data_IF_435716213512
#
_entry.id   IF_435716213512
#
_cell.length_a   1.000
_cell.length_b   1.000
_cell.length_c   1.000
_cell.angle_alpha   90.00
_cell.angle_beta   90.00
_cell.angle_gamma   90.00
#
_symmetry.space_group_name_H-M   'P 1'
#
loop_
_entity.id
_entity.type
_entity.pdbx_description
1 polymer ?
#
# COMPACT_ATOMS: atom_id res chain seq x y z
N UNK A 1 2.88 -15.79 2.17
CA UNK A 1 1.75 -14.98 2.15
C UNK A 1 0.99 -15.19 3.59
N UNK A 2 0.47 -14.15 4.26
CA UNK A 2 -0.62 -14.26 5.28
C UNK A 2 -1.57 -12.60 4.69
N UNK A 3 -3.33 -12.99 4.93
CA UNK A 3 -3.73 -12.21 4.73
C UNK A 3 -4.59 -12.04 5.87
N UNK A 4 -4.87 -10.54 6.48
CA UNK A 4 -5.72 -10.01 7.47
C UNK A 4 -6.86 -9.22 7.23
N UNK A 5 -7.74 -10.08 7.26
CA UNK A 5 -8.99 -9.45 7.27
C UNK A 5 -9.29 -7.87 7.72
N UNK A 6 -8.41 -7.61 8.85
CA UNK A 6 -8.94 -6.69 9.48
C UNK A 6 -7.82 -5.84 9.97
N UNK A 7 -7.78 -3.97 9.81
CA UNK A 7 -6.16 -3.23 9.97
C UNK A 7 -5.82 -3.71 11.46
N UNK A 8 -6.56 -3.99 12.16
CA UNK A 8 -5.92 -4.36 13.83
C UNK A 8 -5.12 -5.16 13.84
N UNK A 9 -5.47 -6.61 13.41
CA UNK A 9 -4.33 -7.49 12.99
C UNK A 9 -3.47 -7.39 12.08
N UNK A 10 -3.01 -6.53 11.14
CA UNK A 10 -2.20 -6.16 10.25
C UNK A 10 -1.90 -5.27 10.96
N UNK A 11 -1.71 -4.41 11.45
CA UNK A 11 -1.10 -3.30 12.36
C UNK A 11 -0.17 -3.78 13.43
N UNK A 12 -0.80 -4.55 13.97
CA UNK A 12 -0.33 -5.34 15.39
C UNK A 12 0.89 -6.63 14.49
N UNK A 13 1.32 -6.80 13.68
CA UNK A 13 2.11 -7.60 12.69
C UNK A 13 2.95 -6.82 12.41
N UNK A 14 2.76 -5.61 12.12
CA UNK A 14 3.44 -4.46 11.11
C UNK A 14 4.15 -3.76 12.20
N UNK A 15 4.11 -3.20 13.32
CA UNK A 15 4.29 -3.11 14.41
C UNK A 15 5.75 -4.42 14.73
N UNK A 16 5.28 -5.59 15.08
CA UNK A 16 5.90 -6.45 15.25
C UNK A 16 7.95 -6.53 14.07
N UNK A 17 7.44 -6.36 12.64
CA UNK A 17 7.94 -6.22 11.82
C UNK A 17 9.02 -4.98 11.73
N UNK A 18 8.52 -3.94 12.22
CA UNK A 18 9.28 -2.93 11.81
C UNK A 18 10.65 -2.55 12.71
N UNK A 19 9.71 -3.47 14.22
CA UNK A 19 11.00 -3.75 15.63
C UNK A 19 11.95 -4.72 15.39
N UNK A 20 12.16 -5.59 14.59
CA UNK A 20 12.75 -6.51 13.95
C UNK A 20 13.60 -5.92 12.78
N UNK A 21 13.13 -4.62 12.19
CA UNK A 21 14.18 -4.20 11.03
C UNK A 21 15.95 -4.09 11.30
N UNK A 22 16.58 -4.37 10.51
CA UNK A 22 17.87 -3.92 10.55
C UNK A 22 18.82 -3.55 9.54
N UNK A 23 18.16 -3.33 8.20
CA UNK A 23 19.15 -2.89 7.53
C UNK A 23 18.09 -1.80 6.81
N UNK A 24 16.81 -1.50 6.59
CA UNK A 24 16.08 -0.67 6.02
C UNK A 24 14.60 -0.60 6.04
N UNK A 25 13.93 0.79 6.01
CA UNK A 25 12.74 0.25 6.40
C UNK A 25 12.40 1.25 5.36
N UNK A 26 11.05 0.72 4.39
CA UNK A 26 10.46 2.42 3.27
C UNK A 26 9.15 1.62 3.80
N UNK A 27 8.22 2.72 3.26
CA UNK A 27 7.09 3.09 3.79
C UNK A 27 6.70 3.99 2.96
N UNK A 28 5.12 3.34 2.21
CA UNK A 28 4.70 4.94 1.44
C UNK A 28 3.19 4.98 1.46
N UNK A 29 2.34 5.76 1.33
CA UNK A 29 1.27 5.89 2.24
C UNK A 29 0.18 6.77 1.75
N UNK A 30 -0.94 6.61 1.13
CA UNK A 30 -1.45 7.80 0.76
C UNK A 30 -2.10 9.05 1.91
N UNK A 31 -2.23 8.48 3.08
CA UNK A 31 -2.97 9.15 4.16
C UNK A 31 -2.08 8.70 5.51
N UNK A 32 -1.95 9.83 6.06
CA UNK A 32 -0.70 9.66 7.58
C UNK A 32 -1.42 10.20 8.28
N UNK A 33 -2.16 9.92 9.44
CA UNK A 33 -2.83 11.38 10.23
C UNK A 33 -2.37 10.76 12.03
N UNK A 34 -2.26 11.97 12.33
CA UNK A 34 -1.75 11.93 13.83
C UNK A 34 -2.65 10.85 14.82
N UNK A 35 -2.39 10.21 15.22
CA UNK A 35 -3.07 9.46 16.16
C UNK A 35 -2.20 7.88 16.89
N UNK A 36 -3.04 7.41 17.51
CA UNK A 36 -2.05 6.24 17.97
C UNK A 36 -1.04 4.93 17.44
N UNK A 37 -2.41 5.12 16.03
CA UNK A 37 -1.35 3.74 14.61
C UNK A 37 -0.27 4.70 14.17
N UNK A 38 -0.04 6.01 13.74
CA UNK A 38 0.73 6.47 13.68
C UNK A 38 2.03 7.01 14.04
N UNK A 39 2.29 7.32 15.54
CA UNK A 39 2.65 7.39 16.75
C UNK A 39 3.57 6.88 17.12
N UNK A 40 2.76 5.09 17.53
CA UNK A 40 3.54 4.31 17.33
C UNK A 40 4.93 3.55 16.87
N UNK A 41 4.28 3.88 14.81
CA UNK A 41 5.17 3.58 14.12
C UNK A 41 6.12 4.94 13.91
N UNK A 42 6.03 5.69 14.11
CA UNK A 42 6.87 7.03 14.26
C UNK A 42 7.85 6.78 15.23
N UNK A 43 7.41 6.49 16.30
CA UNK A 43 8.76 5.79 17.39
C UNK A 43 9.35 5.37 16.90
N UNK A 44 9.12 4.37 16.80
CA UNK A 44 9.75 2.87 15.87
C UNK A 44 10.49 3.09 14.71
N UNK A 45 10.05 3.86 13.81
CA UNK A 45 10.96 4.35 12.72
C UNK A 45 12.36 5.14 13.15
N UNK A 46 11.84 6.36 14.30
CA UNK A 46 12.86 7.20 14.73
C UNK A 46 13.87 6.38 15.50
N UNK A 47 13.39 5.56 16.17
CA UNK A 47 14.09 4.78 16.89
C UNK A 47 15.59 4.03 15.84
N UNK A 48 14.50 3.07 15.30
CA UNK A 48 15.40 2.15 14.31
C UNK A 48 16.41 2.50 13.30
N UNK A 49 16.18 4.79 12.92
CA UNK A 49 16.98 5.28 12.19
C UNK A 49 18.10 5.65 13.00
N UNK A 50 17.56 6.02 14.64
CA UNK A 50 19.18 6.01 15.27
C UNK A 50 20.08 4.81 15.80
N UNK A 51 19.36 3.97 15.30
CA UNK A 51 20.04 2.16 15.35
C UNK A 51 20.92 2.16 13.72
N UNK A 52 21.20 3.43 12.96
CA UNK A 52 21.36 2.98 11.68
C UNK A 52 20.96 2.58 10.79
N UNK A 53 19.40 1.96 10.81
CA UNK A 53 18.66 1.74 9.79
C UNK A 53 17.98 2.77 8.40
N UNK A 54 18.52 2.66 7.55
CA UNK A 54 18.02 3.47 6.34
C UNK A 54 16.66 3.16 6.36
N UNK A 55 15.77 4.44 7.16
CA UNK A 55 14.34 4.67 7.15
C UNK A 55 14.04 5.80 6.05
N UNK A 56 12.91 5.07 4.99
CA UNK A 56 12.56 6.24 3.83
C UNK A 56 10.71 6.09 4.02
N UNK A 57 10.45 7.27 4.11
CA UNK A 57 8.65 7.54 3.66
C UNK A 57 8.35 8.47 2.39
N UNK A 58 7.32 7.84 1.58
CA UNK A 58 7.21 8.39 1.12
C UNK A 58 5.47 8.70 1.42
N UNK A 59 4.95 10.09 1.00
CA UNK A 59 3.73 10.67 1.20
C UNK A 59 3.19 11.07 -0.14
N UNK A 60 1.46 11.04 -0.33
CA UNK A 60 1.06 12.10 -1.20
C UNK A 60 0.40 12.94 -0.22
N UNK A 61 1.11 13.72 -0.99
CA UNK A 61 0.61 15.26 -0.50
C UNK A 61 -0.55 16.18 0.14
N UNK A 62 -1.54 15.60 -0.99
CA UNK A 62 -3.09 15.85 -1.13
C UNK A 62 -3.65 14.88 -0.12
N UNK A 63 -3.28 13.44 -0.01
CA UNK A 63 -3.93 12.53 0.77
C UNK A 63 -3.76 13.47 2.41
N UNK A 64 -2.58 13.49 2.22
CA UNK A 64 -1.94 14.26 3.45
C UNK A 64 -1.94 15.75 4.12
N UNK A 65 -2.58 16.07 3.40
CA UNK A 65 -2.76 17.72 3.33
C UNK A 65 -3.32 18.79 4.31
N UNK A 66 -4.46 17.54 4.96
CA UNK A 66 -5.07 18.22 6.00
C UNK A 66 -5.03 17.92 7.42
N UNK A 67 -4.08 17.03 7.23
CA UNK A 67 -4.03 16.02 8.46
C UNK A 67 -2.61 15.99 9.15
N UNK A 68 -1.36 16.14 8.53
CA UNK A 68 0.08 16.73 8.72
C UNK A 68 0.52 18.06 8.78
N UNK A 69 1.16 18.92 9.49
CA UNK A 69 1.83 20.03 10.22
C UNK A 69 2.60 20.78 8.82
N UNK A 70 2.76 21.29 8.37
CA UNK A 70 3.35 22.46 7.62
C UNK A 70 4.91 21.84 7.63
N UNK A 71 5.24 21.41 9.00
CA UNK A 71 6.75 21.43 9.29
C UNK A 71 7.40 19.78 9.77
N UNK A 72 6.01 19.22 8.95
CA UNK A 72 6.13 17.65 8.99
C UNK A 72 7.57 17.03 8.54
N UNK A 73 7.84 17.56 7.02
CA UNK A 73 9.25 16.86 6.59
C UNK A 73 10.79 17.70 7.45
N UNK A 74 10.47 18.81 7.76
CA UNK A 74 11.58 18.91 8.76
C UNK A 74 11.70 17.90 10.10
N UNK A 75 10.85 17.91 10.79
CA UNK A 75 10.56 17.30 12.08
C UNK A 75 10.81 15.58 11.27
N UNK A 76 10.29 14.79 10.37
CA UNK A 76 11.05 13.43 9.98
C UNK A 76 12.55 13.75 9.79
N UNK A 77 13.04 14.92 9.42
CA UNK A 77 14.56 15.03 8.82
C UNK A 77 15.61 15.28 10.24
N UNK A 78 14.68 15.70 11.23
CA UNK A 78 15.18 15.93 12.28
C UNK A 78 15.51 14.60 13.18
N UNK A 79 14.40 13.64 13.23
CA UNK A 79 14.58 12.30 13.70
C UNK A 79 15.14 11.10 12.62
N UNK A 80 15.86 11.83 11.80
CA UNK A 80 16.89 11.11 11.72
C UNK A 80 16.37 9.95 9.99
N UNK A 81 14.59 10.41 9.90
CA UNK A 81 14.06 9.85 8.47
C UNK A 81 14.08 10.48 7.03
N UNK A 82 14.50 9.87 6.38
CA UNK A 82 14.36 10.47 4.71
C UNK A 82 12.91 10.37 4.47
N UNK A 83 12.55 12.20 3.95
CA UNK A 83 10.78 12.05 3.84
C UNK A 83 10.80 12.77 2.32
N UNK A 84 9.90 11.91 0.83
CA UNK A 84 9.41 12.62 0.47
C UNK A 84 8.11 13.14 0.11
N UNK A 85 7.32 14.16 -0.58
CA UNK A 85 6.38 14.59 -0.81
C UNK A 85 5.54 13.72 -1.94
N UNK A 86 5.01 12.87 -2.73
CA UNK A 86 4.71 12.86 -4.28
C UNK A 86 3.98 14.08 -4.04
N UNK A 87 3.81 14.59 -5.70
CA UNK A 87 2.99 15.70 -6.24
C UNK A 87 2.79 16.54 -5.39
N UNK A 88 3.46 17.36 -4.21
CA UNK A 88 2.94 18.47 -4.06
C UNK A 88 2.18 19.30 -4.52
N UNK A 89 1.31 20.06 -3.67
CA UNK A 89 0.00 21.10 -3.93
C UNK A 89 0.40 22.17 -4.10
N UNK A 90 1.10 22.77 -4.88
CA UNK A 90 1.37 24.16 -5.75
C UNK A 90 -0.14 25.21 -5.89
N UNK A 91 0.51 26.11 -5.92
CA UNK A 91 -0.47 27.82 -6.29
C UNK A 91 -1.31 27.51 -6.76
N UNK A 92 -0.86 27.09 -8.10
CA UNK A 92 -1.04 27.17 -9.66
C UNK A 92 -1.38 25.15 -9.83
N UNK A 93 -3.08 25.44 -10.15
CA UNK A 93 -4.17 24.29 -10.40
C UNK A 93 -3.30 23.61 -11.56
N UNK A 94 -2.71 22.86 -11.58
CA UNK A 94 -2.07 21.83 -13.21
C UNK A 94 -2.99 20.33 -13.18
N UNK A 95 -3.56 20.03 -13.75
CA UNK A 95 -4.09 18.92 -14.57
C UNK A 95 -3.03 17.67 -13.92
N UNK A 96 -1.76 17.61 -14.09
CA UNK A 96 -1.14 16.71 -13.06
C UNK A 96 -1.07 15.89 -11.47
N UNK A 97 -1.83 17.52 -11.48
CA UNK A 97 -2.17 17.63 -9.62
C UNK A 97 -3.51 16.08 -9.38
N UNK A 98 -3.93 15.91 -10.73
CA UNK A 98 -4.64 14.64 -10.33
C UNK A 98 -4.29 13.77 -10.26
N UNK A 99 -3.05 13.18 -10.64
CA UNK A 99 -2.19 12.02 -10.64
C UNK A 99 -1.96 12.27 -9.07
N UNK A 100 -2.26 11.14 -8.06
CA UNK A 100 -2.48 10.66 -6.75
C UNK A 100 -1.76 9.62 -6.89
N UNK A 101 -0.89 9.23 -5.68
CA UNK A 101 -0.43 8.07 -5.33
C UNK A 101 -1.03 7.22 -4.35
N UNK A 102 -1.57 6.25 -4.54
CA UNK A 102 -3.06 5.59 -3.46
C UNK A 102 -2.13 4.29 -3.28
N UNK A 103 -0.89 4.10 -3.33
CA UNK A 103 -0.82 2.88 -3.35
C UNK A 103 -0.28 2.45 -1.71
N UNK A 104 0.06 1.78 -0.83
CA UNK A 104 -0.22 1.44 0.03
C UNK A 104 0.90 0.22 0.60
N UNK A 105 2.23 0.57 0.71
CA UNK A 105 3.25 -0.21 0.46
C UNK A 105 4.52 -0.12 1.62
N UNK A 106 5.10 -1.28 2.66
CA UNK A 106 5.54 -1.12 3.69
C UNK A 106 6.48 -2.37 2.93
N UNK A 107 8.18 -1.73 3.00
CA UNK A 107 9.15 -3.04 3.02
C UNK A 107 10.33 -2.75 3.69
N UNK A 108 10.43 -3.45 4.85
CA UNK A 108 11.28 -4.14 5.87
C UNK A 108 12.61 -5.26 5.50
N UNK A 109 13.44 -4.50 5.24
CA UNK A 109 14.93 -5.43 4.96
C UNK A 109 14.90 -5.92 3.41
N UNK A 110 13.91 -5.65 2.42
CA UNK A 110 14.03 -6.34 1.14
C UNK A 110 13.22 -8.04 1.50
N UNK A 111 12.88 -8.64 2.20
CA UNK A 111 12.43 -9.60 2.53
C UNK A 111 10.63 -9.79 3.42
N UNK A 112 10.23 -8.93 3.91
CA UNK A 112 9.14 -8.56 4.13
C UNK A 112 8.51 -7.32 3.95
N UNK A 113 7.52 -7.99 3.24
CA UNK A 113 6.72 -6.46 2.23
C UNK A 113 5.13 -6.70 3.06
N UNK A 114 4.49 -5.81 3.56
CA UNK A 114 3.14 -4.94 3.40
C UNK A 114 2.60 -4.27 2.31
N UNK A 115 1.14 -4.88 1.81
CA UNK A 115 0.35 -4.11 1.13
C UNK A 115 -1.04 -4.11 1.37
N UNK A 116 -2.16 -3.80 0.75
CA UNK A 116 -3.59 -3.43 0.93
C UNK A 116 -4.42 -2.26 0.76
N UNK A 117 -5.28 -2.29 1.61
CA UNK A 117 -6.03 -0.84 1.75
C UNK A 117 -5.76 0.08 2.96
N UNK A 118 -4.79 -0.14 4.25
CA UNK A 118 -5.11 -0.02 5.05
C UNK A 118 -4.03 1.12 5.19
N UNK A 119 -4.45 2.25 4.98
CA UNK A 119 -4.05 3.52 5.85
C UNK A 119 -3.14 3.84 6.98
N UNK A 120 -2.44 5.04 7.46
CA UNK A 120 -1.62 4.88 8.70
C UNK A 120 -2.64 6.09 9.42
N UNK A 121 -3.69 5.77 10.09
CA UNK A 121 -5.03 6.35 10.58
C UNK A 121 -5.26 5.45 11.53
N UNK A 122 -6.15 6.09 12.52
CA UNK A 122 -6.65 5.06 13.82
C UNK A 122 -8.01 4.85 13.32
N UNK A 123 -8.69 5.31 12.11
CA UNK A 123 -9.99 4.63 11.95
C UNK A 123 -9.76 2.84 11.51
N UNK A 124 -8.46 3.05 10.83
CA UNK A 124 -8.33 1.65 10.02
C UNK A 124 -8.20 0.80 10.63
N UNK A 125 -7.57 1.00 12.20
CA UNK A 125 -7.42 0.07 13.06
C UNK A 125 -8.44 0.27 14.05
N UNK A 126 -10.12 0.81 14.20
CA UNK A 126 -11.15 1.20 14.72
C UNK A 126 -10.52 1.49 15.83
N UNK A 127 -9.66 2.34 16.13
CA UNK A 127 -9.15 3.61 17.77
C UNK A 127 -9.93 4.72 17.37
N UNK A 128 -10.96 5.07 16.41
CA UNK A 128 -11.50 6.13 15.85
C UNK A 128 -12.80 5.96 15.10
N UNK A 129 -13.80 5.75 15.92
CA UNK A 129 -14.85 5.53 14.91
C UNK A 129 -15.16 6.97 13.46
N UNK A 130 -15.59 6.69 12.81
CA UNK A 130 -15.51 8.11 11.49
C UNK A 130 -17.00 7.51 10.82
N UNK A 131 -17.50 6.22 10.62
CA UNK A 131 -18.17 5.66 9.56
C UNK A 131 -18.74 4.32 9.74
N UNK A 132 -18.57 4.03 11.97
CA UNK A 132 -18.78 2.48 11.97
C UNK A 132 -17.68 1.84 12.34
N UNK A 133 -17.42 0.59 12.50
CA UNK A 133 -16.70 -0.45 12.56
C UNK A 133 -15.62 -0.44 10.85
N UNK A 134 -14.59 -0.30 10.95
CA UNK A 134 -13.89 -0.01 9.80
C UNK A 134 -13.35 -1.39 9.34
N UNK A 135 -13.55 -2.14 8.16
CA UNK A 135 -13.04 -2.93 7.46
C UNK A 135 -12.45 -2.97 6.39
N UNK A 136 -10.71 -3.00 6.87
CA UNK A 136 -10.17 -3.14 5.45
C UNK A 136 -9.14 -4.46 5.53
N UNK A 137 -8.44 -4.44 4.97
CA UNK A 137 -7.20 -5.40 4.15
C UNK A 137 -6.14 -5.47 3.77
N UNK A 138 -5.41 -6.21 4.72
CA UNK A 138 -3.62 -6.35 4.60
C UNK A 138 -3.11 -7.57 4.12
N UNK A 139 -2.13 -7.60 3.13
CA UNK A 139 -1.24 -8.73 2.82
C UNK A 139 0.11 -8.17 3.41
N UNK A 140 0.81 -9.77 4.46
CA UNK A 140 1.92 -9.60 4.16
C UNK A 140 2.45 -10.98 3.28
N UNK A 141 3.47 -10.16 3.02
CA UNK A 141 4.50 -11.16 2.08
C UNK A 141 5.95 -11.35 2.79
N UNK A 142 6.22 -12.71 2.33
CA UNK A 142 7.28 -12.87 2.56
C UNK A 142 8.32 -13.37 1.65
N UNK A 143 9.72 -13.15 1.25
CA UNK A 143 10.71 -13.91 0.16
C UNK A 143 10.64 -13.18 -0.72
N UNK A 144 11.24 -13.69 -1.79
CA UNK A 144 11.66 -12.99 -3.11
C UNK A 144 10.55 -12.05 -3.86
N UNK A 145 9.47 -12.18 -3.77
CA UNK A 145 7.88 -11.52 -4.51
C UNK A 145 8.11 -10.26 -3.52
N UNK A 146 8.91 -9.74 -2.39
CA UNK A 146 8.54 -8.31 -2.03
C UNK A 146 9.62 -7.46 -2.63
N UNK A 147 11.12 -8.49 -3.45
CA UNK A 147 11.29 -7.52 -4.53
C UNK A 147 10.69 -6.51 -5.61
N UNK A 148 9.25 -6.70 -5.53
CA UNK A 148 8.29 -6.27 -6.95
C UNK A 148 7.76 -4.93 -5.94
N UNK A 149 7.13 -4.92 -4.72
CA UNK A 149 7.05 -3.40 -3.84
C UNK A 149 8.29 -3.18 -3.69
N UNK A 150 9.88 -3.75 -3.05
CA UNK A 150 10.93 -2.86 -3.04
C UNK A 150 11.15 -1.79 -4.28
N UNK A 151 10.99 -2.72 -5.45
CA UNK A 151 11.20 -2.00 -6.77
C UNK A 151 10.63 -0.66 -6.86
N UNK A 152 9.01 -0.96 -6.38
CA UNK A 152 8.18 0.06 -6.57
C UNK A 152 8.52 1.37 -6.19
N UNK A 153 8.77 0.79 -4.83
CA UNK A 153 9.08 2.63 -4.24
C UNK A 153 10.23 2.65 -4.54
N UNK A 154 11.59 2.16 -4.70
CA UNK A 154 12.61 2.68 -5.10
C UNK A 154 12.49 3.46 -6.64
N UNK A 155 11.48 3.13 -7.25
CA UNK A 155 11.13 3.94 -8.65
C UNK A 155 10.47 5.36 -8.42
N UNK A 156 9.74 5.19 -7.27
CA UNK A 156 8.74 6.07 -7.03
C UNK A 156 9.25 7.31 -5.94
N UNK A 157 10.78 6.51 -5.37
CA UNK A 157 11.88 7.32 -4.39
C UNK A 157 12.66 8.39 -5.18
N UNK A 158 13.50 7.73 -6.45
CA UNK A 158 13.95 8.16 -7.18
C UNK A 158 13.29 8.95 -8.43
N UNK A 159 12.35 9.13 -8.85
CA UNK A 159 11.55 10.55 -9.44
C UNK A 159 11.20 11.24 -8.88
N UNK A 160 11.08 11.45 -7.24
CA UNK A 160 10.70 12.08 -6.41
C UNK A 160 12.00 12.64 -5.79
N UNK A 161 13.11 12.39 -5.52
CA UNK A 161 14.11 13.40 -5.58
C UNK A 161 15.05 12.74 -6.74
N UNK A 162 14.58 12.52 -7.64
CA UNK A 162 15.96 12.72 -8.60
C UNK A 162 17.38 12.71 -8.34
N UNK A 163 17.06 11.18 -7.98
CA UNK A 163 18.37 9.92 -7.62
C UNK A 163 18.30 8.96 -8.71
N UNK A 164 19.38 8.65 -8.89
CA UNK A 164 19.52 7.22 -9.54
C UNK A 164 20.22 6.22 -9.08
N UNK A 165 19.87 5.98 -8.16
CA UNK A 165 20.38 4.80 -6.61
C UNK A 165 20.08 3.51 -7.40
N UNK A 166 21.78 2.75 -6.90
CA UNK A 166 21.59 0.98 -7.54
C UNK A 166 21.07 0.36 -6.59
N UNK A 167 19.82 -0.23 -7.18
CA UNK A 167 18.60 -1.07 -6.28
C UNK A 167 19.43 -2.35 -5.70
N UNK A 168 20.37 -2.72 -6.10
CA UNK A 168 21.27 -4.16 -5.53
C UNK A 168 21.10 -4.41 -4.56
N UNK A 169 21.54 -3.07 -3.98
CA UNK A 169 21.84 -3.21 -2.29
C UNK A 169 20.70 -3.53 -1.38
N UNK A 170 19.24 -3.68 -1.73
CA UNK A 170 18.07 -4.10 -1.53
C UNK A 170 17.50 -5.18 -1.69
N UNK A 171 18.38 -6.01 -2.56
CA UNK A 171 17.64 -7.55 -3.21
C UNK A 171 17.08 -8.30 -1.79
N UNK A 172 16.51 -8.97 -1.94
CA UNK A 172 15.94 -9.87 -0.82
C UNK A 172 17.35 -10.87 -0.48
N UNK A 173 18.30 -11.15 -1.64
CA UNK A 173 19.34 -12.31 -1.24
C UNK A 173 20.60 -11.54 -0.41
N UNK A 174 20.17 -10.48 -0.02
CA UNK A 174 21.79 -9.50 0.59
C UNK A 174 21.32 -9.39 2.18
N UNK A 175 19.63 -9.78 2.36
CA UNK A 175 19.65 -9.38 4.11
C UNK A 175 18.88 -10.78 4.05
N UNK A 176 18.17 -11.85 3.34
CA UNK A 176 18.00 -13.23 3.66
C UNK A 176 18.71 -14.26 4.27
N UNK A 177 18.60 -14.16 5.59
CA UNK A 177 19.45 -15.76 6.13
C UNK A 177 19.09 -16.90 5.55
N UNK A 178 17.74 -16.95 5.19
CA UNK A 178 17.59 -18.76 4.77
C UNK A 178 16.68 -18.93 3.38
N UNK A 179 16.77 -19.90 2.98
CA UNK A 179 15.56 -19.79 1.45
C UNK A 179 14.67 -19.80 2.29
N UNK A 180 13.44 -19.49 1.72
CA UNK A 180 11.82 -19.53 1.89
C UNK A 180 11.59 -21.32 0.89
N UNK A 181 10.72 -21.68 1.77
CA UNK A 181 9.78 -22.79 1.43
C UNK A 181 8.70 -22.23 0.93
N UNK A 182 8.01 -22.82 -0.19
CA UNK A 182 6.87 -22.03 -1.06
C UNK A 182 6.60 -23.01 -2.20
N UNK A 183 4.86 -22.73 -2.06
CA UNK A 183 4.25 -23.91 -2.60
C UNK A 183 3.55 -23.03 -3.67
N UNK A 184 3.79 -21.64 -4.03
CA UNK A 184 3.21 -21.09 -5.46
C UNK A 184 3.91 -19.64 -5.70
N UNK A 185 2.96 -18.59 -6.26
CA UNK A 185 3.85 -17.51 -6.74
C UNK A 185 3.07 -16.42 -6.51
N UNK A 186 3.72 -15.37 -6.07
CA UNK A 186 3.10 -14.09 -5.66
C UNK A 186 3.78 -12.93 -6.53
N UNK A 187 2.78 -12.23 -7.26
CA UNK A 187 3.52 -10.99 -8.29
C UNK A 187 3.12 -10.02 -7.56
N UNK A 188 3.25 -9.50 -6.64
CA UNK A 188 3.02 -7.76 -7.02
C UNK A 188 2.68 -7.10 -8.13
N UNK A 189 2.13 -6.16 -8.42
CA UNK A 189 2.43 -5.53 -9.31
C UNK A 189 1.83 -4.14 -9.32
N UNK A 190 2.33 -2.54 -9.97
CA UNK A 190 1.67 -1.63 -9.70
C UNK A 190 1.20 -1.38 -11.08
N UNK A 191 0.46 0.02 -11.35
CA UNK A 191 -0.61 0.57 -11.71
C UNK A 191 -0.19 1.75 -12.86
N UNK A 192 0.22 2.68 -13.62
CA UNK A 192 0.49 3.46 -13.65
C UNK A 192 -0.05 4.53 -15.16
N UNK A 193 -0.51 5.43 -14.85
CA UNK A 193 -1.37 6.27 -15.99
C UNK A 193 0.03 6.95 -17.15
N UNK A 194 1.18 6.58 -16.80
CA UNK A 194 2.03 7.07 -17.89
C UNK A 194 2.82 6.22 -18.48
N UNK A 195 2.40 4.55 -18.89
CA UNK A 195 2.86 4.33 -19.42
C UNK A 195 1.71 3.20 -20.54
N UNK A 196 1.18 3.89 -20.76
CA UNK A 196 0.16 3.40 -21.59
C UNK A 196 -0.75 1.63 -21.78
N UNK A 197 -0.33 1.26 -20.24
CA UNK A 197 -0.78 -0.23 -20.59
C UNK A 197 -1.44 -0.30 -19.48
N UNK A 198 -2.87 -1.02 -19.10
CA UNK A 198 -3.81 -0.75 -18.43
C UNK A 198 -3.89 -2.20 -17.66
N UNK A 199 -2.73 -2.66 -16.50
CA UNK A 199 -2.04 -3.29 -16.33
C UNK A 199 -2.89 -4.46 -15.32
N UNK A 200 -3.62 -2.89 -14.35
CA UNK A 200 -4.61 -3.52 -13.33
C UNK A 200 -6.32 -3.98 -13.38
N UNK A 201 -6.40 -3.11 -14.55
CA UNK A 201 -8.11 -3.44 -15.73
C UNK A 201 -8.01 -4.90 -16.20
N UNK A 202 -6.45 -5.23 -16.83
CA UNK A 202 -6.58 -6.43 -17.90
C UNK A 202 -6.05 -7.60 -16.85
N UNK A 203 -5.77 -7.34 -15.88
CA UNK A 203 -5.41 -8.41 -14.46
C UNK A 203 -7.35 -8.66 -14.45
N UNK A 204 -7.58 -7.61 -14.10
CA UNK A 204 -9.39 -8.05 -12.99
C UNK A 204 -10.27 -8.58 -14.19
N UNK A 205 -10.11 -8.21 -15.49
CA UNK A 205 -10.79 -8.66 -16.78
C UNK A 205 -10.29 -10.38 -17.46
N UNK A 206 -9.23 -10.62 -16.70
CA UNK A 206 -8.46 -11.72 -17.00
C UNK A 206 -9.21 -12.81 -15.94
N UNK A 207 -9.15 -12.70 -14.45
CA UNK A 207 -9.77 -13.20 -13.71
C UNK A 207 -11.20 -13.56 -13.82
N UNK A 208 -11.85 -12.53 -14.10
CA UNK A 208 -13.14 -12.26 -13.90
C UNK A 208 -13.78 -13.70 -15.27
N UNK A 209 -12.72 -13.63 -16.83
CA UNK A 209 -12.98 -14.38 -18.02
C UNK A 209 -12.45 -15.14 -17.58
N UNK A 210 -12.11 -15.67 -16.32
CA UNK A 210 -11.16 -17.09 -15.93
C UNK A 210 -12.20 -17.94 -15.14
N UNK A 211 -13.19 -17.20 -14.69
CA UNK A 211 -13.71 -17.72 -13.41
C UNK A 211 -14.78 -18.48 -13.89
N UNK A 212 -14.73 -19.52 -12.71
CA UNK A 212 -16.13 -20.97 -12.65
C UNK A 212 -17.02 -21.22 -12.23
N UNK A 213 -16.72 -20.84 -10.91
CA UNK A 213 -17.65 -20.89 -9.60
C UNK A 213 -17.96 -19.47 -9.01
N UNK A 214 -16.75 -18.66 -8.90
CA UNK A 214 -17.53 -17.39 -8.65
C UNK A 214 -16.74 -16.11 -8.60
N UNK A 215 -16.81 -15.01 -8.39
CA UNK A 215 -15.99 -13.63 -8.31
C UNK A 215 -16.60 -12.87 -7.23
N UNK A 216 -16.05 -12.60 -6.34
CA UNK A 216 -16.63 -11.93 -5.05
C UNK A 216 -15.72 -10.42 -5.04
N UNK A 217 -16.32 -9.38 -5.32
CA UNK A 217 -15.44 -8.05 -5.70
C UNK A 217 -15.79 -7.03 -3.83
N UNK A 218 -15.18 -6.89 -3.33
CA UNK A 218 -15.56 -5.82 -1.85
C UNK A 218 -14.85 -4.58 -2.39
N UNK A 219 -15.93 -3.51 -2.65
CA UNK A 219 -14.82 -2.50 -3.11
C UNK A 219 -15.99 -1.48 -2.08
N UNK A 220 -15.69 0.15 -1.64
CA UNK A 220 -16.75 1.08 -1.75
C UNK A 220 -16.72 2.11 -2.54
N UNK A 221 -15.83 1.14 -3.84
CA UNK A 221 -15.93 2.32 -4.95
C UNK A 221 -15.99 1.41 -6.11
N UNK A 222 -17.48 0.97 -6.47
CA UNK A 222 -18.01 0.05 -7.50
C UNK A 222 -17.85 1.59 -8.94
N UNK A 223 -16.83 2.30 -9.34
CA UNK A 223 -16.53 2.43 -10.82
C UNK A 223 -15.90 1.87 -11.41
N UNK A 224 -16.54 1.27 -12.61
CA UNK A 224 -16.45 0.47 -13.66
C UNK A 224 -16.54 0.76 -14.78
N UNK A 225 -15.80 0.46 -15.52
CA UNK A 225 -16.42 0.92 -16.97
C UNK A 225 -16.99 -0.10 -18.00
N UNK A 226 -17.35 0.23 -19.26
CA UNK A 226 -18.00 -0.57 -19.66
C UNK A 226 -17.61 -2.41 -20.26
N UNK A 227 -15.97 -2.42 -20.61
CA UNK A 227 -15.42 -3.58 -20.08
C UNK A 227 -15.49 -4.49 -19.41
N UNK A 228 -15.62 -3.82 -18.42
CA UNK A 228 -15.59 -4.80 -16.85
C UNK A 228 -17.16 -4.89 -16.58
N UNK A 229 -18.38 -4.24 -16.81
CA UNK A 229 -19.26 -4.57 -16.36
C UNK A 229 -19.42 -5.48 -17.63
N UNK A 230 -19.35 -5.32 -18.48
CA UNK A 230 -19.82 -6.67 -19.73
C UNK A 230 -18.83 -8.11 -19.11
N UNK A 231 -17.50 -7.85 -18.89
CA UNK A 231 -17.36 -8.75 -18.41
C UNK A 231 -18.08 -9.86 -17.08
N UNK A 232 -18.37 -9.26 -16.07
CA UNK A 232 -18.93 -9.42 -15.04
C UNK A 232 -20.10 -9.73 -15.47
N UNK A 233 -21.33 -9.40 -16.20
CA UNK A 233 -22.36 -9.51 -16.88
C UNK A 233 -22.39 -11.17 -17.87
N UNK A 234 -21.63 -11.27 -18.41
CA UNK A 234 -21.57 -12.50 -18.94
C UNK A 234 -20.96 -13.46 -18.05
N UNK A 235 -19.62 -13.09 -17.05
CA UNK A 235 -19.77 -14.47 -16.30
C UNK A 235 -21.30 -14.54 -15.29
N UNK A 236 -22.27 -13.70 -14.77
CA UNK A 236 -22.88 -14.42 -14.00
C UNK A 236 -23.93 -14.92 -15.42
N UNK A 237 -24.12 -14.45 -16.43
CA UNK A 237 -24.54 -15.61 -17.25
C UNK A 237 -24.14 -16.95 -17.76
N UNK A 238 -22.84 -16.96 -17.76
CA UNK A 238 -22.19 -18.52 -17.80
C UNK A 238 -22.51 -19.39 -16.59
N UNK A 239 -23.19 -18.56 -15.67
CA UNK A 239 -23.67 -19.63 -14.43
C UNK A 239 -22.08 -19.17 -13.09
N UNK A 240 -21.60 -18.23 -13.19
CA UNK A 240 -20.67 -17.64 -12.08
C UNK A 240 -21.83 -16.97 -11.43
N UNK A 241 -21.16 -17.40 -9.70
CA UNK A 241 -22.04 -16.56 -8.73
C UNK A 241 -20.89 -15.18 -8.68
N UNK A 242 -21.66 -14.24 -9.31
CA UNK A 242 -20.90 -12.89 -9.23
C UNK A 242 -21.21 -11.96 -8.37
N UNK A 243 -20.77 -11.59 -7.77
CA UNK A 243 -21.14 -10.51 -6.19
C UNK A 243 -20.13 -9.41 -6.08
N UNK A 244 -20.93 -8.38 -5.92
CA UNK A 244 -20.37 -6.79 -5.46
C UNK A 244 -20.89 -6.81 -4.22
N UNK A 245 -19.79 -6.60 -3.35
CA UNK A 245 -20.34 -5.77 -2.10
C UNK A 245 -19.60 -4.69 -1.64
N UNK A 246 -20.96 -3.28 -1.89
CA UNK A 246 -20.40 -1.85 -1.82
C UNK A 246 -20.03 -1.31 -0.14
N UNK A 247 -20.89 -2.05 0.48
CA UNK A 247 -20.94 -1.92 2.22
C UNK A 247 -21.37 -2.73 3.03
N UNK A 248 -20.67 -3.30 4.15
CA UNK A 248 -21.23 -3.90 5.14
C UNK A 248 -22.65 -4.30 5.62
N UNK A 249 -23.70 -3.34 5.41
CA UNK A 249 -24.63 -3.74 5.86
C UNK A 249 -26.07 -3.58 5.01
N UNK A 250 -26.44 -4.27 4.21
CA UNK A 250 -27.43 -4.20 3.86
C UNK A 250 -28.50 -3.45 4.59
N UNK A 251 -29.44 -2.03 3.38
CA UNK A 251 -29.83 -1.63 4.14
C UNK A 251 -31.63 -2.31 3.90
N UNK A 252 -31.98 -2.74 4.82
CA UNK A 252 -33.38 -3.32 4.48
C UNK A 252 -33.92 -2.11 3.92
N UNK A 253 -34.41 -1.99 3.19
CA UNK A 253 -35.89 -1.00 3.02
C UNK A 253 -37.29 -1.92 2.73
#
# INVERSE_FOLDING_TARGET
VRYFPLGEDNFAKLVEELNNANHFIFMEYFIIKQGEMWDTILEIMERKAKEGVDVRLIYDDFGCSMWIPSRFIKDMKEKGIKVAAFNPIGPVFNLRQNNRDHRKITVIDGYVGFTGGINLADEYINKKVRFGYWKDTGVRIEGEAVWSLTSMFLSMWNYIVHSTEDYSRFMPAQHQKAPFENDGFVQPYGDSPLDHENVGENIYLNIINRAKNYVYIFTPYLIIDHEMLTALCNAAKDGVDAVSYTHLRAHET
#
